data_IF_371194666671
#
_entry.id   IF_371194666671
#
_cell.length_a   1.000
_cell.length_b   1.000
_cell.length_c   1.000
_cell.angle_alpha   90.00
_cell.angle_beta   90.00
_cell.angle_gamma   90.00
#
_symmetry.space_group_name_H-M   'P 1'
#
loop_
_entity.id
_entity.type
_entity.pdbx_description
1 polymer ?
#
# COMPACT_ATOMS: atom_id res chain seq x y z
N UNK A 1 7.47 10.31 12.64
CA UNK A 1 6.68 9.85 12.05
C UNK A 1 6.69 8.72 11.06
N UNK A 2 7.79 8.31 10.81
CA UNK A 2 8.41 6.83 9.89
C UNK A 2 8.39 5.88 11.12
N UNK A 3 8.65 5.94 12.18
CA UNK A 3 8.63 4.37 13.61
C UNK A 3 6.85 4.18 13.26
N UNK A 4 7.19 2.56 13.07
CA UNK A 4 6.00 2.20 12.82
C UNK A 4 6.10 0.64 12.92
N UNK A 5 6.11 0.30 14.21
CA UNK A 5 6.48 -1.14 14.66
C UNK A 5 5.01 -2.22 13.47
N UNK A 6 4.16 -1.85 13.69
CA UNK A 6 2.96 -2.54 12.47
C UNK A 6 3.08 -2.76 11.17
N UNK A 7 3.69 -1.56 10.46
CA UNK A 7 4.17 -1.44 9.00
C UNK A 7 5.76 -1.36 8.99
N UNK A 8 6.89 -1.43 9.92
CA UNK A 8 7.86 -2.02 9.63
C UNK A 8 7.78 -3.90 9.80
N UNK A 9 6.97 -4.17 10.31
CA UNK A 9 6.82 -5.28 9.98
C UNK A 9 6.36 -6.25 9.07
N UNK A 10 5.31 -5.58 8.75
CA UNK A 10 4.96 -5.65 7.16
C UNK A 10 5.69 -5.48 6.47
N UNK A 11 6.67 -4.78 6.23
CA UNK A 11 7.35 -4.55 5.36
C UNK A 11 8.71 -5.51 5.25
N UNK A 12 9.24 -5.74 6.37
CA UNK A 12 9.56 -7.50 6.38
C UNK A 12 8.87 -8.89 5.72
N UNK A 13 8.04 -8.67 5.95
CA UNK A 13 7.09 -9.73 5.76
C UNK A 13 7.19 -9.84 4.11
N UNK A 14 6.98 -8.60 3.46
CA UNK A 14 6.72 -8.72 2.07
C UNK A 14 8.17 -8.69 1.68
N UNK A 15 9.57 -8.05 2.34
CA UNK A 15 10.35 -8.15 1.64
C UNK A 15 10.43 -9.81 1.51
N UNK A 16 10.70 -10.79 2.76
CA UNK A 16 10.97 -12.00 2.35
C UNK A 16 10.29 -12.51 1.74
N UNK A 17 8.76 -12.43 1.14
CA UNK A 17 8.08 -12.52 0.22
C UNK A 17 8.63 -12.55 -1.47
N UNK A 18 9.00 -11.67 -0.87
CA UNK A 18 9.33 -11.19 -2.98
C UNK A 18 10.61 -11.80 -2.93
N UNK A 19 11.55 -11.85 -2.24
CA UNK A 19 13.02 -12.71 -1.98
C UNK A 19 12.57 -14.40 -2.51
N UNK A 20 11.87 -14.90 -2.21
CA UNK A 20 11.13 -16.41 -2.22
C UNK A 20 10.84 -16.17 -3.19
N UNK A 21 9.35 -15.26 -4.16
CA UNK A 21 9.11 -15.23 -5.29
C UNK A 21 10.14 -15.19 -6.49
N UNK A 22 10.79 -14.37 -5.71
CA UNK A 22 12.28 -14.05 -7.46
C UNK A 22 12.76 -14.99 -7.39
N UNK A 23 13.80 -15.69 -6.55
CA UNK A 23 13.88 -16.82 -6.49
C UNK A 23 12.86 -18.67 -7.47
N UNK A 24 12.19 -18.40 -7.04
CA UNK A 24 11.15 -19.19 -7.67
C UNK A 24 10.83 -18.87 -9.17
N UNK A 25 10.97 -17.77 -9.50
CA UNK A 25 10.65 -17.12 -10.69
C UNK A 25 12.21 -17.69 -11.07
N UNK A 26 13.20 -16.91 -10.76
CA UNK A 26 14.80 -17.63 -11.48
C UNK A 26 14.76 -19.19 -11.95
N UNK A 27 13.97 -19.95 -11.08
CA UNK A 27 14.01 -21.50 -11.60
C UNK A 27 13.12 -22.05 -13.04
N UNK A 28 12.05 -21.18 -13.37
CA UNK A 28 11.41 -21.27 -13.87
C UNK A 28 12.17 -21.23 -15.48
N UNK A 29 13.26 -20.04 -15.97
CA UNK A 29 14.20 -20.50 -17.54
C UNK A 29 15.46 -21.42 -17.03
N UNK A 30 15.83 -21.82 -15.80
CA UNK A 30 16.50 -22.84 -15.85
C UNK A 30 15.49 -24.43 -16.00
N UNK A 31 14.56 -24.22 -15.47
CA UNK A 31 13.71 -25.96 -15.79
C UNK A 31 13.61 -26.06 -17.41
N UNK A 32 12.77 -24.60 -17.89
CA UNK A 32 13.15 -24.63 -19.74
C UNK A 32 14.03 -25.04 -20.19
N UNK A 33 15.27 -24.35 -20.12
CA UNK A 33 16.59 -24.69 -20.45
C UNK A 33 17.09 -26.48 -20.24
N UNK A 34 16.81 -26.68 -19.37
CA UNK A 34 17.22 -28.13 -18.85
C UNK A 34 16.10 -28.81 -19.06
N UNK A 35 14.71 -29.17 -19.33
CA UNK A 35 13.55 -29.81 -19.19
C UNK A 35 12.89 -30.00 -20.27
N UNK A 36 12.97 -28.44 -20.83
CA UNK A 36 12.02 -28.42 -22.23
C UNK A 36 10.39 -27.40 -21.87
N UNK A 37 9.73 -27.56 -22.54
CA UNK A 37 8.29 -27.01 -22.12
C UNK A 37 7.52 -27.77 -21.65
N UNK A 38 7.76 -29.07 -22.35
CA UNK A 38 6.28 -29.74 -22.23
C UNK A 38 6.65 -30.72 -20.20
N UNK A 39 7.73 -30.39 -20.06
CA UNK A 39 8.55 -31.13 -18.52
C UNK A 39 7.26 -31.42 -17.75
N UNK A 40 7.07 -32.24 -16.43
CA UNK A 40 6.93 -32.33 -15.62
C UNK A 40 7.19 -31.07 -14.54
N UNK A 41 8.29 -31.26 -14.43
CA UNK A 41 8.90 -29.98 -13.65
C UNK A 41 8.34 -28.90 -13.87
N UNK A 42 8.33 -28.26 -15.17
CA UNK A 42 7.77 -26.96 -15.75
C UNK A 42 6.54 -27.09 -14.95
N UNK A 43 5.51 -27.94 -14.81
CA UNK A 43 3.89 -28.08 -14.74
C UNK A 43 3.93 -28.30 -12.97
N UNK A 44 5.16 -28.37 -12.20
CA UNK A 44 5.19 -28.29 -11.09
C UNK A 44 5.65 -27.06 -10.52
N UNK A 45 6.53 -26.78 -11.43
CA UNK A 45 6.92 -25.05 -11.48
C UNK A 45 5.09 -24.20 -11.34
N UNK A 46 4.56 -23.82 -12.63
CA UNK A 46 3.07 -23.80 -12.43
C UNK A 46 2.54 -23.56 -11.38
N UNK A 47 2.03 -25.30 -10.73
CA UNK A 47 1.79 -25.25 -9.40
C UNK A 47 1.97 -24.51 -8.48
N UNK A 48 2.81 -24.38 -7.45
CA UNK A 48 3.61 -23.55 -6.87
C UNK A 48 3.83 -22.36 -7.40
N UNK A 49 4.07 -21.58 -8.69
CA UNK A 49 3.14 -20.70 -8.39
C UNK A 49 1.98 -20.02 -8.53
N UNK A 50 0.75 -21.01 -8.66
CA UNK A 50 -0.49 -20.54 -8.39
C UNK A 50 -1.01 -20.58 -6.52
N UNK A 51 0.03 -21.29 -5.75
CA UNK A 51 0.29 -21.39 -4.40
C UNK A 51 0.85 -20.01 -3.73
N UNK A 52 1.52 -19.50 -4.44
CA UNK A 52 2.15 -18.21 -3.83
C UNK A 52 1.58 -17.30 -3.93
N UNK A 53 1.21 -16.68 -2.62
CA UNK A 53 -0.06 -15.38 -3.24
C UNK A 53 0.56 -14.42 -1.97
N UNK A 54 0.71 -13.14 -2.15
CA UNK A 54 1.02 -12.21 -1.98
C UNK A 54 0.69 -11.87 -0.29
N UNK A 55 1.25 -11.99 0.86
CA UNK A 55 0.82 -12.14 2.11
C UNK A 55 -0.44 -11.17 2.79
N UNK A 56 -0.53 -9.80 1.66
CA UNK A 56 -1.75 -9.27 2.34
C UNK A 56 -2.39 -8.70 1.40
N UNK A 57 -3.48 -7.81 1.36
CA UNK A 57 -4.41 -7.97 0.94
C UNK A 57 -4.45 -6.67 0.14
N UNK A 58 -4.84 -6.23 -0.86
CA UNK A 58 -4.57 -4.86 -1.57
C UNK A 58 -4.73 -3.68 -1.31
N UNK A 59 -5.70 -3.58 0.35
CA UNK A 59 -5.96 -2.66 0.53
C UNK A 59 -4.78 -2.32 1.77
N UNK A 60 -4.63 -3.71 2.07
CA UNK A 60 -3.10 -3.32 3.02
C UNK A 60 -2.09 -2.63 2.56
N UNK A 61 -1.94 -3.04 1.25
CA UNK A 61 -0.48 -2.88 0.77
C UNK A 61 -1.13 -1.29 0.35
N UNK A 62 -2.09 -0.57 -0.09
CA UNK A 62 -2.62 0.79 0.00
C UNK A 62 -2.12 1.54 1.35
N UNK A 63 -2.64 1.19 2.05
CA UNK A 63 -1.99 1.52 3.66
C UNK A 63 -0.54 1.76 3.95
N UNK A 64 -0.29 0.69 3.75
CA UNK A 64 1.51 0.78 4.23
C UNK A 64 1.86 1.50 2.78
N UNK A 65 1.52 1.60 1.68
CA UNK A 65 2.63 2.35 0.85
C UNK A 65 2.41 4.17 1.30
N UNK A 66 0.81 4.08 1.53
CA UNK A 66 0.30 5.79 1.81
C UNK A 66 1.15 6.21 3.02
N UNK A 67 1.49 5.00 4.26
CA UNK A 67 2.68 5.82 5.58
C UNK A 67 4.04 5.56 4.75
N UNK A 68 4.39 4.54 3.85
CA UNK A 68 6.26 4.82 3.48
C UNK A 68 6.21 6.14 2.53
N UNK A 69 5.31 6.35 1.94
CA UNK A 69 6.01 7.42 1.01
C UNK A 69 5.11 8.60 1.89
N UNK A 70 4.88 9.13 2.97
CA UNK A 70 4.27 10.34 3.43
C UNK A 70 5.88 10.58 3.77
N UNK A 71 6.04 12.26 3.53
CA UNK A 71 7.09 12.65 3.81
C UNK A 71 6.84 13.70 5.00
N UNK A 72 5.11 14.06 5.00
CA UNK A 72 4.31 15.16 5.83
C UNK A 72 4.38 14.40 7.99
N UNK A 73 4.04 15.22 8.84
CA UNK A 73 3.36 14.23 10.13
C UNK A 73 2.50 13.75 9.41
N UNK A 74 1.53 14.29 8.78
CA UNK A 74 0.10 13.10 8.58
C UNK A 74 0.47 12.65 7.45
N UNK A 75 0.05 11.26 7.04
CA UNK A 75 -0.67 10.36 6.17
C UNK A 75 -1.65 11.12 5.45
N UNK A 76 -0.50 10.90 3.73
CA UNK A 76 -1.18 12.00 2.71
C UNK A 76 -1.45 10.16 2.01
N UNK A 77 -2.95 10.57 1.34
CA UNK A 77 -3.28 8.86 0.50
C UNK A 77 -3.98 10.10 -0.92
N UNK A 78 -2.92 10.18 -1.49
CA UNK A 78 -3.37 10.35 -2.86
C UNK A 78 -4.16 9.39 -3.97
N UNK A 79 -3.81 8.26 -4.03
CA UNK A 79 -4.37 7.35 -4.66
C UNK A 79 -5.90 6.79 -3.89
N UNK A 80 -6.29 5.87 -4.63
CA UNK A 80 -7.83 5.18 -4.44
C UNK A 80 -8.11 3.83 -3.99
N UNK A 81 -9.29 3.59 -3.71
CA UNK A 81 -9.62 2.04 -3.08
C UNK A 81 -11.03 2.28 -3.69
N UNK A 82 -10.42 1.02 -4.34
CA UNK A 82 -11.84 -0.11 -4.21
C UNK A 82 -12.85 -0.64 -3.44
N UNK A 83 -14.36 -0.91 -3.31
CA UNK A 83 -15.37 -0.84 -2.54
C UNK A 83 -14.69 -2.22 -1.12
N UNK A 84 -14.02 -3.35 -2.12
CA UNK A 84 -13.47 -4.39 -1.39
C UNK A 84 -11.84 -4.92 -0.87
N UNK A 85 -11.74 -2.96 -1.19
CA UNK A 85 -10.23 -2.29 -0.34
C UNK A 85 -10.51 -2.24 0.20
N UNK A 86 -11.47 -0.98 0.78
CA UNK A 86 -11.44 -0.36 1.85
C UNK A 86 -11.74 -0.74 3.20
N UNK A 87 -12.21 -1.90 3.88
CA UNK A 87 -11.96 -1.82 5.01
C UNK A 87 -10.99 -2.78 5.26
N UNK A 88 -10.11 -3.34 5.12
CA UNK A 88 -8.32 -3.91 4.69
C UNK A 88 -7.85 -2.96 5.23
N UNK A 89 -7.83 -1.68 3.93
CA UNK A 89 -7.29 -0.27 4.06
C UNK A 89 -7.27 0.18 5.56
N UNK A 90 -8.70 0.43 5.94
CA UNK A 90 -9.09 1.05 7.02
C UNK A 90 -8.43 0.73 8.31
N UNK A 91 -8.60 -0.24 8.08
CA UNK A 91 -7.97 -2.01 9.23
C UNK A 91 -6.61 -1.61 9.48
N UNK A 92 -5.94 -1.99 8.27
CA UNK A 92 -4.29 -1.58 8.58
C UNK A 92 -3.90 -0.52 9.32
N UNK A 93 -4.86 0.39 9.39
CA UNK A 93 -4.38 1.69 9.87
C UNK A 93 -4.80 1.59 11.38
N UNK A 94 -5.73 1.27 11.84
CA UNK A 94 -6.31 0.76 13.12
C UNK A 94 -5.43 -0.17 13.75
N UNK A 95 -4.88 -1.32 13.16
CA UNK A 95 -3.72 -2.23 13.35
C UNK A 95 -2.64 -1.36 13.69
N UNK A 96 -1.94 -0.31 12.82
CA UNK A 96 -1.08 0.80 13.05
C UNK A 96 -0.72 1.22 14.15
N UNK A 97 -2.12 1.73 14.98
CA UNK A 97 -2.48 2.89 15.70
C UNK A 97 -2.46 4.07 14.62
N UNK A 98 -2.72 4.09 13.56
CA UNK A 98 -2.93 5.48 13.01
C UNK A 98 -4.43 5.91 13.78
N UNK A 99 -4.41 7.16 13.71
CA UNK A 99 -5.85 8.11 14.06
C UNK A 99 -6.32 8.90 12.87
N UNK A 100 -5.36 9.38 12.29
CA UNK A 100 -6.26 10.37 11.39
C UNK A 100 -5.11 9.72 10.08
N UNK A 101 -5.69 10.32 8.71
CA UNK A 101 -5.35 10.42 7.65
C UNK A 101 -6.04 11.63 6.76
N UNK A 102 -5.21 12.08 5.52
CA UNK A 102 -5.59 13.14 4.57
C UNK A 102 -5.65 12.70 3.40
N UNK A 103 -7.10 12.52 2.88
CA UNK A 103 -6.80 12.20 1.01
C UNK A 103 -6.90 13.15 0.39
N UNK A 104 -6.00 13.29 -0.24
CA UNK A 104 -5.79 14.47 -1.13
C UNK A 104 -5.44 13.74 -2.86
N UNK A 105 -6.06 12.74 -2.89
CA UNK A 105 -6.26 12.57 -4.60
C UNK A 105 -7.58 13.24 -5.02
N UNK A 106 -7.53 13.36 -6.49
CA UNK A 106 -8.10 14.68 -7.24
C UNK A 106 -9.04 13.31 -8.05
N UNK A 107 -9.15 11.75 -8.59
CA UNK A 107 -9.40 11.63 -9.39
C UNK A 107 -10.99 11.14 -8.98
N UNK A 108 -11.30 10.54 -10.25
CA UNK A 108 -13.18 10.27 -10.10
C UNK A 108 -13.41 9.82 -9.49
N UNK A 109 -12.82 8.79 -8.40
CA UNK A 109 -13.13 8.11 -7.70
C UNK A 109 -13.13 8.62 -5.89
N UNK A 110 -13.01 9.77 -6.13
CA UNK A 110 -12.84 10.69 -4.97
C UNK A 110 -13.85 10.69 -4.06
N UNK A 111 -14.91 10.71 -4.43
CA UNK A 111 -16.24 10.62 -4.02
C UNK A 111 -16.92 9.67 -3.07
N UNK A 112 -16.86 8.12 -4.04
CA UNK A 112 -16.76 7.00 -3.98
C UNK A 112 -16.18 6.69 -2.62
N UNK A 113 -14.70 6.88 -2.31
CA UNK A 113 -13.78 6.30 -1.66
C UNK A 113 -14.06 7.34 -0.41
N UNK A 114 -14.81 8.36 -0.61
CA UNK A 114 -15.11 9.65 1.19
C UNK A 114 -16.04 8.62 1.43
N UNK A 115 -17.54 8.04 1.05
CA UNK A 115 -18.45 7.24 1.20
C UNK A 115 -18.04 6.11 2.11
N UNK A 116 -16.66 4.96 1.11
CA UNK A 116 -16.60 3.72 1.70
C UNK A 116 -16.14 3.99 3.21
N UNK A 117 -14.96 4.94 3.15
CA UNK A 117 -14.22 5.22 4.39
C UNK A 117 -14.91 5.72 5.33
N UNK A 118 -16.07 6.23 5.36
CA UNK A 118 -17.32 6.67 5.95
C UNK A 118 -18.38 4.93 6.85
N UNK A 119 -18.54 4.28 5.50
CA UNK A 119 -18.73 3.26 5.77
C UNK A 119 -18.13 2.25 6.59
N UNK A 120 -16.87 2.41 6.37
CA UNK A 120 -15.71 1.78 7.58
C UNK A 120 -15.93 2.60 8.83
N UNK A 121 -16.08 3.43 9.40
CA UNK A 121 -16.24 4.16 10.70
C UNK A 121 -15.47 4.91 10.93
N UNK A 122 -15.04 5.67 9.64
CA UNK A 122 -13.95 7.26 9.80
C UNK A 122 -14.84 8.04 9.65
N UNK A 123 -14.65 9.14 10.38
CA UNK A 123 -15.47 10.42 10.92
C UNK A 123 -14.39 11.69 9.27
N UNK A 124 -15.44 11.84 8.79
CA UNK A 124 -14.71 13.46 8.07
C UNK A 124 -14.54 14.54 8.70
N UNK A 125 -13.43 15.02 9.42
CA UNK A 125 -13.01 15.86 9.89
C UNK A 125 -13.13 17.57 8.81
N UNK A 126 -12.90 17.36 7.68
CA UNK A 126 -13.68 18.30 7.05
C UNK A 126 -12.34 18.46 5.91
N UNK A 127 -12.35 19.50 5.14
CA UNK A 127 -10.86 19.99 4.35
C UNK A 127 -9.94 20.74 5.15
N UNK A 128 -8.66 20.36 4.82
CA UNK A 128 -7.31 20.98 4.94
C UNK A 128 -6.75 21.44 4.28
N UNK A 129 -5.52 21.84 4.96
CA UNK A 129 -3.86 22.41 3.86
C UNK A 129 -3.05 21.51 4.46
N UNK A 130 -1.99 20.54 3.93
CA UNK A 130 -0.74 19.88 4.55
C UNK A 130 0.94 20.61 4.02
N UNK A 131 1.21 21.40 4.35
CA UNK A 131 2.48 21.93 4.35
C UNK A 131 3.75 20.82 3.82
N UNK A 132 3.89 20.53 2.87
CA UNK A 132 5.41 19.71 2.55
C UNK A 132 6.59 21.04 2.06
N UNK A 133 7.33 20.18 2.58
CA UNK A 133 8.93 20.58 2.18
C UNK A 133 9.65 19.53 1.31
N UNK A 134 10.05 20.67 0.43
CA UNK A 134 11.52 19.34 -0.51
C UNK A 134 12.35 20.40 -0.46
N UNK A 135 13.56 19.67 -0.57
CA UNK A 135 14.68 20.33 -0.96
C UNK A 135 14.74 19.58 -2.54
N UNK A 136 15.54 20.61 -3.02
CA UNK A 136 15.77 20.57 -5.20
C UNK A 136 16.50 20.65 -4.94
N UNK A 137 17.84 21.03 -5.48
CA UNK A 137 19.16 21.48 -5.88
C UNK A 137 19.51 22.53 -4.37
N UNK A 138 19.64 22.00 -3.82
CA UNK A 138 20.17 22.70 -1.77
C UNK A 138 19.12 24.14 -2.06
N UNK A 139 17.93 24.04 -2.76
CA UNK A 139 17.19 25.09 -2.34
C UNK A 139 15.99 24.39 -1.34
N UNK A 140 15.45 25.02 -0.54
CA UNK A 140 14.15 24.71 0.41
C UNK A 140 12.67 25.16 -0.62
N UNK A 141 11.61 24.03 -1.03
CA UNK A 141 10.27 24.90 -1.25
C UNK A 141 9.22 24.03 -0.97
N UNK A 142 8.64 24.96 -0.44
CA UNK A 142 6.98 24.16 0.23
C UNK A 142 5.83 24.14 -0.66
N UNK A 143 5.53 23.31 -0.90
CA UNK A 143 4.13 22.88 -1.49
C UNK A 143 2.80 22.85 -0.59
N UNK A 144 1.73 23.59 -0.94
CA UNK A 144 0.67 23.87 -0.02
C UNK A 144 -0.16 22.52 -0.81
N UNK A 145 -0.64 21.48 -0.17
CA UNK A 145 -1.70 20.43 -0.36
C UNK A 145 -3.00 20.51 0.56
N UNK A 146 -3.80 20.35 -0.56
CA UNK A 146 -5.53 20.65 -0.16
C UNK A 146 -5.80 18.76 -0.05
N UNK A 147 -6.77 19.05 0.83
CA UNK A 147 -7.24 17.55 0.92
C UNK A 147 -8.36 17.21 2.58
N UNK A 148 -8.99 16.14 2.26
CA UNK A 148 -10.06 16.37 3.13
C UNK A 148 -9.57 15.33 4.47
N UNK A 149 -9.73 15.50 5.71
CA UNK A 149 -9.18 15.01 7.28
C UNK A 149 -10.11 13.97 7.40
N UNK A 150 -9.88 13.04 7.63
CA UNK A 150 -10.47 11.69 8.11
C UNK A 150 -10.06 11.22 9.78
N UNK A 151 -10.98 11.06 10.62
CA UNK A 151 -10.52 10.00 11.92
C UNK A 151 -11.02 9.06 11.54
N UNK A 152 -9.97 7.84 12.17
CA UNK A 152 -10.55 6.52 11.75
C UNK A 152 -10.68 6.47 13.49
N UNK A 153 -12.30 5.75 13.38
CA UNK A 153 -12.47 5.53 15.34
C UNK A 153 -12.46 3.81 15.69
#
# INVERSE_FOLDING_TARGET
>A
MKNNTYFEELERIGHEWTKMHDAHKSLKQQIIDSKGWDSEELKAWYAEEEQMQFPYSQGACKAYRAWKYSTTDEILFDDFVWDKEARDFIDTFRKAGIETFVVTNTSTALMENLHWFAAEGCTMLGLCTITKKEKRWGEETEEQIMGIRFKIN
#
